data_IF_333920051566
#
_entry.id   IF_333920051566
#
_cell.length_a   1.000
_cell.length_b   1.000
_cell.length_c   1.000
_cell.angle_alpha   90.00
_cell.angle_beta   90.00
_cell.angle_gamma   90.00
#
_symmetry.space_group_name_H-M   'P 1'
#
loop_
_entity.id
_entity.type
_entity.pdbx_description
1 polymer ?
#
# COMPACT_ATOMS: atom_id res chain seq x y z
N UNK A 1 4.52 -0.02 -20.21
CA UNK A 1 4.45 0.18 -18.34
C UNK A 1 5.41 -0.89 -18.05
N UNK A 2 6.67 -0.22 -17.48
CA UNK A 2 7.76 -1.23 -17.33
C UNK A 2 7.56 -1.81 -15.57
N UNK A 3 8.07 -3.19 -15.94
CA UNK A 3 7.81 -4.08 -14.43
C UNK A 3 9.23 -4.05 -13.78
N UNK A 4 10.10 -4.07 -12.15
CA UNK A 4 10.90 -4.25 -12.18
C UNK A 4 10.69 -5.59 -11.24
N UNK A 5 11.48 -6.42 -10.66
CA UNK A 5 11.71 -7.53 -9.69
C UNK A 5 10.89 -6.73 -8.69
N UNK A 6 10.21 -7.99 -7.27
CA UNK A 6 9.42 -7.59 -6.60
C UNK A 6 10.28 -6.31 -5.46
N UNK A 7 11.77 -7.07 -5.08
CA UNK A 7 12.11 -6.11 -4.75
C UNK A 7 13.81 -5.80 -5.12
N UNK A 8 14.44 -5.19 -4.76
CA UNK A 8 15.63 -4.89 -5.12
C UNK A 8 16.77 -5.89 -4.43
N UNK A 9 17.21 -6.64 -5.30
CA UNK A 9 17.77 -7.54 -4.94
C UNK A 9 19.69 -7.02 -4.53
N UNK A 10 19.84 -5.91 -4.55
CA UNK A 10 21.18 -4.96 -3.77
C UNK A 10 20.92 -4.62 -3.04
N UNK A 11 19.43 -3.72 -2.68
CA UNK A 11 18.62 -3.21 -1.21
C UNK A 11 18.50 -4.45 0.02
N UNK A 12 18.42 -5.45 -0.98
CA UNK A 12 17.66 -6.48 0.34
C UNK A 12 17.93 -8.25 -0.46
N UNK A 13 19.20 -8.86 0.39
CA UNK A 13 19.67 -10.06 0.00
C UNK A 13 19.61 -11.40 1.21
N UNK A 14 17.97 -11.65 1.79
CA UNK A 14 18.30 -12.50 2.55
C UNK A 14 18.24 -13.80 1.09
N UNK A 15 19.58 -15.15 1.59
CA UNK A 15 19.40 -15.93 0.81
C UNK A 15 18.13 -16.53 0.58
N UNK A 16 17.23 -16.66 1.38
CA UNK A 16 15.79 -17.62 2.00
C UNK A 16 14.96 -16.63 0.94
N UNK A 17 15.00 -15.55 0.27
CA UNK A 17 14.19 -14.77 -0.24
C UNK A 17 14.67 -14.47 -1.82
N UNK A 18 15.86 -14.87 -2.32
CA UNK A 18 16.21 -14.74 -3.69
C UNK A 18 15.96 -16.57 -4.17
N UNK A 19 15.95 -17.36 -3.37
CA UNK A 19 15.16 -18.67 -3.78
C UNK A 19 14.31 -18.87 -4.29
N UNK A 20 13.12 -17.60 -4.04
CA UNK A 20 11.66 -17.62 -4.23
C UNK A 20 11.66 -16.22 -5.28
N UNK A 21 12.73 -15.88 -5.26
CA UNK A 21 12.28 -14.40 -5.89
C UNK A 21 11.75 -14.41 -7.50
N UNK A 22 12.01 -15.25 -7.88
CA UNK A 22 11.30 -15.38 -9.91
C UNK A 22 9.28 -15.67 -9.42
N UNK A 23 9.24 -16.60 -8.18
CA UNK A 23 7.98 -16.50 -8.25
C UNK A 23 6.99 -15.41 -7.54
N UNK A 24 7.64 -14.24 -7.13
CA UNK A 24 7.30 -13.44 -6.46
C UNK A 24 6.65 -12.13 -7.69
N UNK A 25 5.89 -11.32 -7.47
CA UNK A 25 4.71 -10.81 -7.97
C UNK A 25 6.20 -9.38 -8.43
N UNK A 26 5.97 -8.80 -9.61
CA UNK A 26 6.72 -7.83 -10.26
C UNK A 26 6.12 -6.34 -9.72
N UNK A 27 7.08 -5.42 -9.45
CA UNK A 27 7.04 -3.96 -8.82
C UNK A 27 6.80 -3.34 -10.20
N UNK A 28 6.05 -2.07 -9.99
CA UNK A 28 5.34 -1.18 -10.65
C UNK A 28 6.55 -0.22 -10.56
N UNK A 29 6.70 0.56 -11.61
CA UNK A 29 7.71 1.96 -11.41
C UNK A 29 7.45 2.90 -10.73
N UNK A 30 6.40 3.05 -10.00
CA UNK A 30 6.27 4.10 -9.02
C UNK A 30 6.55 3.96 -7.50
N UNK A 31 7.03 4.70 -7.24
CA UNK A 31 7.97 4.59 -5.69
C UNK A 31 6.93 3.73 -4.83
N UNK A 32 5.46 4.26 -4.47
CA UNK A 32 4.83 3.16 -3.79
C UNK A 32 4.57 1.86 -4.23
N UNK A 33 4.81 1.70 -5.20
CA UNK A 33 4.64 0.21 -5.69
C UNK A 33 6.39 -0.80 -5.88
N UNK A 34 7.05 -0.22 -5.04
CA UNK A 34 8.31 -0.82 -4.64
C UNK A 34 8.36 -1.40 -3.67
N UNK A 35 9.13 -2.48 -3.60
CA UNK A 35 9.41 -2.90 -1.81
C UNK A 35 10.41 -2.61 -1.85
N UNK A 36 10.98 -1.45 -0.77
CA UNK A 36 11.97 -0.34 -0.51
C UNK A 36 12.05 -0.72 1.09
N UNK A 37 13.33 -0.84 1.84
CA UNK A 37 13.65 -0.59 2.83
C UNK A 37 14.18 0.74 3.41
N UNK A 38 13.90 2.26 2.66
CA UNK A 38 14.29 3.18 2.55
C UNK A 38 13.53 3.70 3.61
N UNK A 39 14.07 3.50 5.00
CA UNK A 39 13.43 4.16 6.36
C UNK A 39 14.04 5.90 6.49
N UNK A 40 14.69 6.02 5.58
CA UNK A 40 15.64 7.68 5.74
C UNK A 40 15.01 8.29 4.45
N UNK A 41 14.11 7.99 3.59
CA UNK A 41 13.15 8.71 2.98
C UNK A 41 11.56 8.50 3.51
N UNK A 42 11.33 7.32 3.52
CA UNK A 42 10.20 6.62 4.15
C UNK A 42 9.63 7.60 5.37
N UNK A 43 10.51 7.71 6.29
CA UNK A 43 9.79 8.79 7.45
C UNK A 43 9.40 10.12 7.42
N UNK A 44 10.22 10.50 6.40
CA UNK A 44 9.98 11.85 5.59
C UNK A 44 8.40 11.80 5.20
N UNK A 45 8.11 11.32 4.04
CA UNK A 45 7.37 10.96 2.58
C UNK A 45 5.91 10.50 3.76
N UNK A 46 6.11 9.58 5.00
CA UNK A 46 4.82 9.23 4.85
C UNK A 46 3.82 9.60 5.92
N UNK A 47 4.03 10.56 6.52
CA UNK A 47 3.46 11.86 7.10
C UNK A 47 2.87 12.50 5.97
N UNK A 48 3.40 12.77 4.94
CA UNK A 48 3.13 14.14 4.19
C UNK A 48 2.07 13.30 2.65
N UNK A 49 1.17 12.04 3.30
CA UNK A 49 0.70 11.35 2.39
C UNK A 49 -0.51 12.21 2.33
N UNK A 50 -0.92 12.36 1.31
CA UNK A 50 -2.71 12.90 1.29
C UNK A 50 -3.70 12.00 1.28
N UNK A 51 -4.40 11.49 2.70
CA UNK A 51 -5.27 10.62 3.10
C UNK A 51 -7.04 11.20 2.26
N UNK A 52 -7.11 11.86 1.70
CA UNK A 52 -8.41 12.43 0.92
C UNK A 52 -7.70 11.92 -1.03
N UNK A 53 -6.69 11.39 -1.06
CA UNK A 53 -6.69 10.83 -2.56
C UNK A 53 -7.77 9.94 -3.02
N UNK A 54 -7.83 9.77 -4.28
CA UNK A 54 -8.81 9.27 -4.95
C UNK A 54 -8.77 7.29 -4.51
N UNK A 55 -7.62 7.24 -4.09
CA UNK A 55 -6.50 5.55 -4.10
C UNK A 55 -6.83 5.25 -2.91
N UNK A 56 -7.31 6.05 -1.93
CA UNK A 56 -7.92 5.61 -0.44
C UNK A 56 -9.77 5.78 -0.24
N UNK A 57 -10.21 5.95 -1.41
CA UNK A 57 -11.64 6.70 -1.57
C UNK A 57 -12.23 4.49 -1.51
N UNK A 58 -12.42 4.11 -0.18
CA UNK A 58 -12.95 2.90 0.16
C UNK A 58 -14.33 2.88 0.02
N UNK A 59 -14.84 1.95 -1.03
CA UNK A 59 -16.20 2.08 -1.21
C UNK A 59 -16.76 0.86 -0.22
N UNK A 60 -17.45 1.18 0.82
CA UNK A 60 -17.70 0.79 1.64
C UNK A 60 -19.66 0.22 1.67
N UNK A 61 -19.41 -1.06 0.46
CA UNK A 61 -20.58 -1.34 0.30
C UNK A 61 -21.41 -2.54 1.04
N UNK A 62 -21.60 -1.67 2.21
CA UNK A 62 -22.44 -2.18 3.61
C UNK A 62 -23.69 -2.65 3.28
N UNK A 63 -23.87 -3.64 2.21
CA UNK A 63 -24.70 -4.86 2.75
C UNK A 63 -25.63 -4.77 3.91
N UNK A 64 -24.96 -4.22 5.10
CA UNK A 64 -24.73 -4.27 6.83
C UNK A 64 -24.67 -2.55 7.08
N UNK A 65 -24.81 -1.76 6.47
CA UNK A 65 -24.60 -0.38 6.95
C UNK A 65 -26.25 0.40 7.17
N UNK A 66 -26.93 -0.26 6.97
CA UNK A 66 -28.53 0.71 7.14
C UNK A 66 -28.98 1.07 8.42
N UNK A 67 -28.38 0.47 9.75
CA UNK A 67 -29.12 0.27 10.72
C UNK A 67 -28.59 1.13 11.30
N UNK A 68 -27.73 2.58 11.44
CA UNK A 68 -26.88 3.66 12.39
C UNK A 68 -27.18 5.12 11.65
N UNK A 69 -28.10 5.40 10.67
CA UNK A 69 -28.25 7.01 11.03
C UNK A 69 -29.90 6.84 10.86
N UNK A 70 -30.49 6.47 11.69
CA UNK A 70 -32.18 6.76 12.87
C UNK A 70 -31.41 6.22 13.89
N UNK A 71 -31.10 7.06 14.58
CA UNK A 71 -31.75 7.34 16.39
C UNK A 71 -30.77 8.56 16.49
N UNK A 72 -31.62 10.05 16.37
CA UNK A 72 -30.09 11.02 16.83
C UNK A 72 -30.74 12.66 16.93
N UNK A 73 -32.45 12.15 16.83
CA UNK A 73 -33.14 13.53 16.58
C UNK A 73 -33.43 13.61 18.93
N UNK A 74 -32.33 14.50 19.44
CA UNK A 74 -32.81 14.85 20.61
C UNK A 74 -33.52 16.16 20.74
N UNK A 75 -34.43 16.26 20.96
CA UNK A 75 -35.44 17.38 21.51
C UNK A 75 -35.02 17.14 22.77
#
# INVERSE_FOLDING_TARGET
MRFGPWIDEEEFNPNYLLRSLHLMPKAGNKPEWRHTQDYWVEKDVFPNIDLDDSAFAYDYSGADATARRRTGGVT
#
